data_IF_394723449622
#
_entry.id   IF_394723449622
#
_cell.length_a   1.000
_cell.length_b   1.000
_cell.length_c   1.000
_cell.angle_alpha   90.00
_cell.angle_beta   90.00
_cell.angle_gamma   90.00
#
_symmetry.space_group_name_H-M   'P 1'
#
loop_
_entity.id
_entity.type
_entity.pdbx_description
1 polymer ?
#
# COMPACT_ATOMS: atom_id res chain seq x y z
N UNK A 1 -30.00 15.35 17.77
CA UNK A 1 -28.77 13.99 18.10
C UNK A 1 -28.03 13.54 16.55
N UNK A 2 -27.02 13.83 16.70
CA UNK A 2 -26.12 13.82 15.31
C UNK A 2 -25.25 12.32 15.52
N UNK A 3 -25.04 12.15 14.29
CA UNK A 3 -24.24 10.67 14.10
C UNK A 3 -23.03 10.46 14.64
N UNK A 4 -23.07 9.59 15.12
CA UNK A 4 -22.07 8.79 15.43
C UNK A 4 -21.70 7.59 14.17
N UNK A 5 -20.61 8.78 13.59
CA UNK A 5 -20.55 8.13 12.29
C UNK A 5 -19.16 7.57 12.32
N UNK A 6 -19.30 6.47 12.78
CA UNK A 6 -17.92 5.23 12.00
C UNK A 6 -16.45 5.53 12.34
N UNK A 7 -16.15 5.33 13.50
CA UNK A 7 -14.65 5.27 13.40
C UNK A 7 -14.69 3.71 13.79
N UNK A 8 -14.63 3.07 12.56
CA UNK A 8 -13.77 1.47 12.65
C UNK A 8 -12.59 1.60 12.05
N UNK A 9 -11.77 1.99 13.17
CA UNK A 9 -10.77 1.55 13.46
C UNK A 9 -10.21 0.44 13.23
N UNK A 10 -10.14 -0.34 11.67
CA UNK A 10 -9.06 -1.36 11.88
C UNK A 10 -8.15 -1.45 12.68
N UNK A 11 -8.20 -2.29 13.46
CA UNK A 11 -6.93 -2.90 14.34
C UNK A 11 -6.46 -3.71 13.21
N UNK A 12 -5.09 -3.16 12.93
CA UNK A 12 -3.98 -4.58 12.57
C UNK A 12 -3.87 -5.08 13.58
N UNK A 13 -4.50 -6.32 12.92
CA UNK A 13 -4.84 -7.54 13.87
C UNK A 13 -3.59 -8.29 13.02
N UNK A 14 -2.49 -8.40 13.53
CA UNK A 14 -1.57 -9.30 12.96
C UNK A 14 -2.39 -10.63 12.06
N UNK A 15 -2.23 -10.70 10.99
CA UNK A 15 -2.73 -11.92 10.21
C UNK A 15 -2.13 -13.32 11.14
N UNK A 16 -2.92 -13.84 11.12
CA UNK A 16 -2.30 -15.45 11.89
C UNK A 16 -2.94 -16.06 11.59
N UNK A 17 -2.82 -17.84 11.00
CA UNK A 17 -2.39 -19.23 10.38
C UNK A 17 -3.14 -18.91 9.08
N UNK A 18 -4.58 -19.07 8.81
CA UNK A 18 -4.92 -19.37 7.38
C UNK A 18 -4.82 -17.68 7.10
N UNK A 19 -5.17 -16.73 7.39
CA UNK A 19 -5.48 -15.75 6.92
C UNK A 19 -3.87 -14.81 6.22
N UNK A 20 -3.37 -15.10 6.84
CA UNK A 20 -1.81 -14.73 6.92
C UNK A 20 -1.17 -15.34 5.25
N UNK A 21 -1.89 -17.08 5.58
CA UNK A 21 -1.25 -17.37 4.21
C UNK A 21 -2.20 -17.05 3.05
N UNK A 22 -3.18 -16.95 3.14
CA UNK A 22 -3.73 -16.04 1.65
C UNK A 22 -3.50 -14.60 1.61
N UNK A 23 -2.95 -14.00 2.10
CA UNK A 23 -2.52 -12.88 2.49
C UNK A 23 -1.42 -13.09 1.31
N UNK A 24 -0.55 -14.00 2.14
CA UNK A 24 0.78 -14.11 1.49
C UNK A 24 0.71 -14.68 -0.32
N UNK A 25 -0.10 -15.40 -0.64
CA UNK A 25 -0.45 -15.74 -1.86
C UNK A 25 -0.84 -14.71 -3.06
N UNK A 26 -1.97 -13.75 -2.13
CA UNK A 26 -2.42 -12.45 -3.00
C UNK A 26 -1.13 -11.45 -3.11
N UNK A 27 -0.49 -11.59 -2.07
CA UNK A 27 0.98 -10.78 -2.34
C UNK A 27 2.52 -11.38 -3.25
N UNK A 28 1.77 -12.47 -3.56
CA UNK A 28 3.09 -13.03 -4.17
C UNK A 28 4.23 -13.89 -3.69
N UNK A 29 3.88 -13.97 -2.42
CA UNK A 29 5.03 -13.92 -1.10
C UNK A 29 5.07 -15.32 -1.13
N UNK A 30 6.64 -15.85 -1.32
CA UNK A 30 6.71 -17.61 -1.13
C UNK A 30 6.50 -18.05 -0.07
N UNK A 31 5.74 -19.25 0.04
CA UNK A 31 5.46 -20.30 1.24
C UNK A 31 6.56 -21.36 1.34
N UNK A 32 7.62 -20.81 0.67
CA UNK A 32 8.51 -22.62 0.47
C UNK A 32 9.67 -22.67 1.17
N UNK A 33 9.97 -21.80 1.55
CA UNK A 33 11.28 -21.45 2.92
C UNK A 33 10.47 -21.51 4.78
N UNK A 34 9.28 -21.95 4.60
CA UNK A 34 8.69 -21.44 5.95
C UNK A 34 8.61 -22.44 6.97
N UNK A 35 9.50 -23.53 6.59
CA UNK A 35 9.33 -24.77 7.76
C UNK A 35 11.05 -24.38 8.15
N UNK A 36 11.35 -24.55 9.55
CA UNK A 36 12.26 -24.40 10.10
C UNK A 36 12.58 -25.81 10.54
N UNK A 37 14.41 -26.43 10.55
CA UNK A 37 14.79 -27.75 10.29
C UNK A 37 13.89 -28.66 11.15
N UNK A 38 13.06 -28.22 11.91
CA UNK A 38 12.24 -29.51 12.82
C UNK A 38 10.81 -29.67 12.23
N UNK A 39 10.69 -28.65 11.08
CA UNK A 39 9.18 -28.87 10.15
C UNK A 39 7.94 -28.28 10.83
N UNK A 40 8.59 -26.75 11.63
CA UNK A 40 7.51 -26.27 12.37
C UNK A 40 7.77 -25.01 11.49
N UNK A 41 6.08 -24.33 11.18
CA UNK A 41 5.79 -23.44 10.41
C UNK A 41 6.53 -22.31 11.29
N UNK A 42 7.28 -21.02 11.13
CA UNK A 42 7.81 -19.97 10.88
C UNK A 42 6.86 -18.83 10.84
N UNK A 43 5.83 -18.73 11.79
CA UNK A 43 4.93 -17.57 11.42
C UNK A 43 5.42 -16.28 11.69
N UNK A 44 6.51 -16.18 12.52
CA UNK A 44 7.15 -14.31 12.45
C UNK A 44 7.57 -13.99 11.74
N UNK A 45 8.43 -14.90 10.30
CA UNK A 45 9.02 -14.62 9.28
C UNK A 45 8.04 -14.56 8.41
N UNK A 46 7.01 -15.27 7.63
CA UNK A 46 5.98 -14.79 7.51
C UNK A 46 5.26 -13.42 7.30
N UNK A 47 4.93 -13.80 8.57
CA UNK A 47 4.58 -11.93 9.08
C UNK A 47 5.36 -10.91 8.45
N UNK A 48 6.53 -10.91 8.50
CA UNK A 48 7.91 -10.17 8.07
C UNK A 48 8.29 -10.01 6.85
N UNK A 49 7.91 -11.15 6.01
CA UNK A 49 7.65 -10.99 4.06
C UNK A 49 6.08 -10.11 3.85
N UNK A 50 5.44 -10.86 4.38
CA UNK A 50 3.95 -9.91 4.06
C UNK A 50 4.32 -8.64 4.11
N UNK A 51 4.78 -8.48 5.52
CA UNK A 51 4.77 -6.71 5.91
C UNK A 51 5.32 -6.02 4.88
N UNK A 52 6.49 -6.61 4.82
CA UNK A 52 7.46 -5.91 3.27
C UNK A 52 6.98 -5.76 2.37
N UNK A 53 6.61 -6.94 1.11
CA UNK A 53 5.90 -6.83 0.21
C UNK A 53 4.49 -5.80 0.50
N UNK A 54 3.71 -5.63 1.35
CA UNK A 54 2.73 -4.27 1.58
C UNK A 54 3.43 -3.22 1.54
N UNK A 55 4.64 -3.05 2.37
CA UNK A 55 5.24 -1.84 1.97
C UNK A 55 5.40 -1.42 0.49
N UNK A 56 5.81 -2.76 -0.37
CA UNK A 56 6.95 -2.32 -1.29
C UNK A 56 5.07 -1.90 -2.55
N UNK A 57 4.34 -2.95 -2.04
CA UNK A 57 3.05 -2.25 -2.78
C UNK A 57 2.77 -0.79 -2.69
N UNK A 58 2.80 -0.29 -1.24
CA UNK A 58 1.87 1.07 -1.09
C UNK A 58 2.42 1.84 -1.37
N UNK A 59 4.27 1.87 -1.61
CA UNK A 59 5.20 2.89 -2.15
C UNK A 59 4.94 3.16 -3.37
N UNK A 60 4.93 1.81 -4.04
CA UNK A 60 4.65 1.80 -5.67
C UNK A 60 3.56 2.55 -5.84
N UNK A 61 2.66 2.81 -5.43
CA UNK A 61 0.71 2.94 -5.81
C UNK A 61 0.99 4.84 -5.59
N UNK A 62 2.19 4.66 -4.53
CA UNK A 62 2.41 6.93 -3.77
C UNK A 62 3.33 7.06 -4.82
N UNK A 63 4.09 6.56 -5.46
CA UNK A 63 5.40 6.95 -6.60
C UNK A 63 4.48 7.29 -7.53
N UNK A 64 3.21 6.13 -8.01
CA UNK A 64 2.82 7.01 -9.66
C UNK A 64 1.75 7.86 -9.13
N UNK A 65 1.59 8.35 -7.94
CA UNK A 65 0.71 9.40 -7.71
C UNK A 65 1.27 10.29 -7.53
N UNK A 66 2.37 10.28 -7.09
CA UNK A 66 3.17 11.69 -7.35
C UNK A 66 3.91 11.77 -8.65
N UNK A 67 3.93 10.92 -9.60
CA UNK A 67 4.26 11.36 -10.95
C UNK A 67 3.12 11.79 -11.69
N UNK A 68 2.42 11.48 -11.56
CA UNK A 68 0.80 12.36 -12.04
C UNK A 68 0.68 13.76 -11.74
N UNK A 69 1.11 13.59 -10.57
CA UNK A 69 1.05 15.18 -9.91
C UNK A 69 1.68 16.15 -9.97
N UNK A 70 3.02 15.86 -10.21
CA UNK A 70 4.44 16.39 -10.98
C UNK A 70 3.65 17.25 -12.02
N UNK A 71 2.86 16.07 -13.26
CA UNK A 71 2.66 16.52 -14.60
C UNK A 71 1.48 17.39 -14.44
N UNK A 72 0.44 17.05 -13.77
CA UNK A 72 -0.56 18.20 -13.31
C UNK A 72 -0.06 19.26 -12.62
N UNK A 73 1.07 19.65 -12.20
CA UNK A 73 1.49 20.82 -11.23
C UNK A 73 2.10 21.47 -12.62
N UNK A 74 2.75 20.74 -13.57
CA UNK A 74 3.23 21.51 -14.63
C UNK A 74 2.27 21.95 -15.60
N UNK A 75 1.38 21.22 -15.78
CA UNK A 75 0.03 21.57 -16.79
C UNK A 75 -0.33 23.21 -16.39
N UNK A 76 -0.56 23.06 -14.75
CA UNK A 76 -1.18 24.10 -14.35
C UNK A 76 -0.60 25.38 -14.41
N UNK A 77 0.83 25.20 -14.77
CA UNK A 77 1.80 26.55 -14.44
C UNK A 77 1.64 27.24 -16.19
N UNK A 78 1.93 25.94 -16.97
CA UNK A 78 1.36 26.46 -18.13
C UNK A 78 -0.22 27.26 -18.47
N UNK A 79 -0.77 26.72 -18.34
CA UNK A 79 -2.24 27.09 -18.35
C UNK A 79 -2.45 28.78 -17.69
N UNK A 80 -1.91 28.45 -16.53
CA UNK A 80 -1.66 29.90 -16.15
C UNK A 80 -1.09 31.26 -16.61
N UNK A 81 0.37 31.17 -17.23
CA UNK A 81 0.87 31.70 -18.16
C UNK A 81 0.19 31.76 -19.01
N UNK A 82 -0.40 31.08 -20.64
CA UNK A 82 -1.18 31.09 -20.95
C UNK A 82 -2.54 32.01 -20.96
N UNK A 83 -3.07 32.30 -19.80
CA UNK A 83 -4.13 32.75 -19.38
C UNK A 83 -3.90 34.25 -19.35
N UNK A 84 -2.96 35.10 -18.49
CA UNK A 84 -2.52 36.04 -18.27
C UNK A 84 -1.99 36.63 -19.17
N UNK A 85 -1.18 35.80 -20.65
CA UNK A 85 -1.05 36.35 -22.05
C UNK A 85 -1.69 36.70 -22.80
N UNK A 86 -3.10 35.82 -22.98
CA UNK A 86 -4.10 35.96 -23.80
C UNK A 86 -4.65 37.24 -23.08
N UNK A 87 -5.23 37.72 -21.69
CA UNK A 87 -6.11 38.52 -20.96
C UNK A 87 -5.50 39.89 -21.14
N UNK A 88 -4.90 39.98 -22.81
CA UNK A 88 -4.42 41.39 -22.54
C UNK A 88 -4.80 41.51 -24.10
#
# INVERSE_FOLDING_TARGET
>A
MWGNMFTHTKKKSLLQGNELTKRAEELGVSLIELYDVHGVRSEPELQRRVIEAERAERESRLWLIAVISSVASVFSAIAACIAVATMK
#
